data_IF_951454877649
#
_entry.id   IF_951454877649
#
_cell.length_a   1.000
_cell.length_b   1.000
_cell.length_c   1.000
_cell.angle_alpha   90.00
_cell.angle_beta   90.00
_cell.angle_gamma   90.00
#
_symmetry.space_group_name_H-M   'P 1'
#
loop_
_entity.id
_entity.type
_entity.pdbx_description
1 polymer ?
#
# COMPACT_ATOMS: atom_id res chain seq x y z
N UNK A 1 0.69 -2.84 -12.14
CA UNK A 1 0.26 -4.16 -11.22
C UNK A 1 -0.58 -4.93 -11.47
N UNK A 2 -0.79 -6.11 -11.70
CA UNK A 2 -1.93 -7.01 -11.49
C UNK A 2 -2.80 -6.77 -10.58
N UNK A 3 -3.83 -6.30 -11.23
CA UNK A 3 -4.79 -6.33 -10.27
C UNK A 3 -5.48 -7.31 -9.60
N UNK A 4 -4.88 -8.99 -9.61
CA UNK A 4 -4.51 -9.78 -8.69
C UNK A 4 -4.17 -9.57 -7.49
N UNK A 5 -3.31 -8.70 -7.08
CA UNK A 5 -2.23 -8.95 -6.17
C UNK A 5 -2.63 -7.77 -5.50
N UNK A 6 -3.56 -7.13 -5.16
CA UNK A 6 -3.98 -6.19 -4.13
C UNK A 6 -4.74 -7.01 -3.37
N UNK A 7 -3.91 -7.48 -2.28
CA UNK A 7 -4.59 -7.65 -0.88
C UNK A 7 -5.10 -6.82 -0.02
N UNK A 8 -6.15 -7.37 1.06
CA UNK A 8 -6.27 -6.65 2.25
C UNK A 8 -5.34 -6.47 3.10
N UNK A 9 -5.36 -5.59 3.96
CA UNK A 9 -4.69 -5.37 5.10
C UNK A 9 -2.95 -5.24 4.37
N UNK A 10 -2.65 -4.46 3.35
CA UNK A 10 -1.22 -4.53 2.36
C UNK A 10 -1.65 -3.26 1.75
N UNK A 11 0.04 -2.91 2.64
CA UNK A 11 0.58 -1.40 2.11
C UNK A 11 0.93 -1.06 0.80
N UNK A 12 0.40 -0.47 -0.08
CA UNK A 12 1.23 -0.12 -1.27
C UNK A 12 1.47 1.50 -1.34
N UNK A 13 2.50 1.47 -2.21
CA UNK A 13 2.99 2.88 -2.30
C UNK A 13 2.98 3.96 -3.77
N UNK A 14 2.30 4.43 -3.86
CA UNK A 14 2.70 5.10 -5.13
C UNK A 14 3.84 5.31 -5.76
N UNK A 15 3.74 4.84 -6.79
CA UNK A 15 5.42 5.25 -7.72
C UNK A 15 5.70 6.72 -7.44
N UNK A 16 7.05 6.80 -6.93
CA UNK A 16 7.86 7.95 -6.64
C UNK A 16 7.19 8.84 -5.98
N UNK A 17 6.55 8.39 -4.61
CA UNK A 17 6.10 9.15 -3.61
C UNK A 17 6.42 8.61 -2.45
N UNK A 18 6.23 8.92 -1.30
CA UNK A 18 6.21 8.08 0.56
C UNK A 18 4.88 7.98 0.98
N UNK A 19 4.19 8.57 0.10
CA UNK A 19 2.22 8.26 0.86
C UNK A 19 2.22 6.80 0.35
N UNK A 20 2.16 6.62 2.16
CA UNK A 20 2.05 4.64 1.90
C UNK A 20 0.15 4.94 2.13
N UNK A 21 -0.05 4.01 1.79
CA UNK A 21 -1.65 3.64 1.07
C UNK A 21 -2.41 1.95 1.93
N UNK A 22 -2.75 2.00 2.67
CA UNK A 22 -3.34 0.66 3.53
C UNK A 22 -4.56 0.48 2.89
N UNK A 23 -4.51 -0.49 2.51
CA UNK A 23 -5.99 -1.14 1.59
C UNK A 23 -6.45 -1.70 2.95
N UNK A 24 -7.39 -1.66 3.18
CA UNK A 24 -8.76 -1.80 4.33
C UNK A 24 -9.38 -2.92 3.99
N UNK A 25 -10.13 -2.41 2.18
CA UNK A 25 -11.20 -3.49 2.06
C UNK A 25 -11.06 -3.57 0.33
N UNK A 26 -10.96 -4.76 -0.16
CA UNK A 26 -11.66 -5.12 -1.79
C UNK A 26 -12.62 -5.61 -1.62
N UNK A 27 -13.66 -5.25 -2.55
CA UNK A 27 -14.62 -5.74 -3.16
C UNK A 27 -15.34 -5.34 -4.04
N UNK A 28 -15.74 -6.12 -5.35
CA UNK A 28 -16.40 -5.92 -6.08
C UNK A 28 -15.80 -5.19 -7.54
N UNK A 29 -14.23 -5.37 -6.92
CA UNK A 29 -13.26 -4.16 -8.10
C UNK A 29 -13.14 -2.73 -7.62
N UNK A 30 -13.64 -2.49 -6.43
CA UNK A 30 -13.34 -1.21 -5.28
C UNK A 30 -12.52 -1.55 -4.53
N UNK A 31 -11.33 -1.18 -4.31
CA UNK A 31 -10.64 -0.66 -2.95
C UNK A 31 -10.54 0.48 -1.91
N UNK A 32 -10.75 0.17 -1.02
CA UNK A 32 -10.64 1.01 -0.22
C UNK A 32 -9.54 1.20 0.73
N UNK A 33 -9.03 2.10 0.66
CA UNK A 33 -7.86 2.16 1.24
C UNK A 33 -7.90 3.79 2.15
N UNK A 34 -6.50 3.43 3.39
CA UNK A 34 -6.33 4.67 4.32
C UNK A 34 -5.25 5.16 3.96
N UNK A 35 -4.64 6.36 4.07
CA UNK A 35 -3.49 7.30 3.64
C UNK A 35 -3.41 8.05 4.90
N UNK A 36 -2.12 8.84 4.73
CA UNK A 36 -1.81 10.01 5.71
C UNK A 36 -1.73 10.79 4.69
N UNK A 37 -2.59 12.09 5.51
CA UNK A 37 -2.27 13.13 4.21
C UNK A 37 -1.70 14.53 5.42
N UNK A 38 -0.63 14.88 5.51
CA UNK A 38 -0.27 16.24 6.18
C UNK A 38 -0.49 15.76 7.81
N UNK A 39 -0.26 14.61 8.38
CA UNK A 39 -0.27 13.51 9.55
C UNK A 39 -1.43 13.41 9.93
N UNK A 40 -2.69 13.57 8.90
CA UNK A 40 -4.27 13.45 8.96
C UNK A 40 -4.91 12.15 8.17
N UNK A 41 -5.23 11.21 9.01
CA UNK A 41 -5.69 9.64 8.37
C UNK A 41 -7.12 10.37 7.54
N UNK A 42 -7.02 9.78 6.37
CA UNK A 42 -8.28 10.06 5.24
C UNK A 42 -8.30 8.54 4.51
N UNK A 43 -9.38 8.38 4.61
CA UNK A 43 -9.65 6.96 4.06
C UNK A 43 -10.31 7.25 2.68
N UNK A 44 -10.32 6.50 1.58
CA UNK A 44 -10.59 6.92 0.44
C UNK A 44 -10.80 5.39 -0.40
N UNK A 45 -11.83 5.23 -1.64
CA UNK A 45 -12.05 4.25 -2.61
C UNK A 45 -12.16 4.59 -3.85
N UNK A 46 -11.52 3.66 -4.40
CA UNK A 46 -11.49 3.97 -6.18
C UNK A 46 -11.57 2.59 -6.70
N UNK A 47 -11.31 2.46 -7.95
CA UNK A 47 -11.73 1.11 -8.57
C UNK A 47 -10.08 0.38 -8.70
N UNK A 48 -10.46 -0.91 -8.33
CA UNK A 48 -9.30 -2.14 -8.39
C UNK A 48 -8.49 -1.66 -9.40
N UNK A 49 -8.61 -1.21 -10.82
CA UNK A 49 -7.69 -0.94 -12.08
C UNK A 49 -7.36 0.46 -12.03
N UNK A 50 -7.93 1.21 -11.32
CA UNK A 50 -7.13 2.95 -11.01
C UNK A 50 -6.09 2.19 -10.04
N UNK A 51 -6.19 2.13 -8.58
CA UNK A 51 -5.40 1.58 -7.89
C UNK A 51 -4.48 0.95 -8.79
N UNK A 52 -4.69 -0.10 -9.32
CA UNK A 52 -3.61 -1.27 -9.41
C UNK A 52 -2.78 -0.29 -10.28
N UNK A 53 -3.12 0.66 -11.67
CA UNK A 53 -2.52 1.24 -12.39
C UNK A 53 -0.85 1.91 -11.84
N UNK A 54 -1.10 2.86 -10.61
CA UNK A 54 0.08 3.22 -9.74
C UNK A 54 0.18 2.21 -8.55
N UNK A 55 -0.39 1.90 -7.78
CA UNK A 55 -0.16 0.81 -6.56
C UNK A 55 1.02 0.22 -7.24
N UNK A 56 2.05 0.28 -6.59
CA UNK A 56 3.45 -0.59 -6.84
C UNK A 56 3.96 -1.58 -5.34
N UNK A 57 4.06 -2.63 -5.61
CA UNK A 57 4.62 -3.13 -4.43
C UNK A 57 5.81 -2.94 -3.53
N UNK A 58 6.06 -1.84 -2.48
CA UNK A 58 6.84 -1.75 -2.06
C UNK A 58 7.88 -2.99 -1.41
N UNK A 59 8.28 -3.29 -2.89
CA UNK A 59 9.45 -4.34 -2.51
C UNK A 59 10.47 -3.98 -1.25
N UNK A 60 10.91 -2.81 -0.58
CA UNK A 60 11.80 -2.23 -0.10
C UNK A 60 11.06 -2.16 1.21
N UNK A 61 9.85 -2.37 1.47
CA UNK A 61 9.44 -1.55 2.91
C UNK A 61 9.32 -2.98 3.99
N UNK A 62 10.49 -4.10 3.90
CA UNK A 62 10.88 -5.36 4.35
C UNK A 62 12.33 -5.15 5.00
N UNK A 63 12.73 -4.38 4.13
CA UNK A 63 14.07 -4.19 5.07
C UNK A 63 14.36 -3.20 6.29
N UNK A 64 13.11 -2.72 6.51
CA UNK A 64 12.95 -1.38 7.67
C UNK A 64 13.04 -2.36 8.86
N UNK A 65 12.24 -3.71 8.68
CA UNK A 65 11.68 -4.67 10.08
C UNK A 65 12.51 -6.34 9.87
N UNK A 66 13.00 -5.66 10.61
CA UNK A 66 14.51 -6.91 11.13
C UNK A 66 14.89 -8.02 10.32
N UNK A 67 16.35 -7.94 10.75
CA UNK A 67 17.08 -8.08 12.19
C UNK A 67 18.43 -7.72 11.82
N UNK A 68 18.84 -6.95 12.67
CA UNK A 68 19.84 -6.72 13.42
C UNK A 68 19.59 -7.45 14.54
N UNK A 69 20.55 -8.95 14.83
CA UNK A 69 22.02 -8.25 15.64
C UNK A 69 22.76 -9.83 14.98
N UNK A 70 23.84 -9.16 14.12
CA UNK A 70 24.93 -9.70 13.59
C UNK A 70 26.19 -9.06 14.19
N UNK A 71 26.14 -8.61 15.33
CA UNK A 71 27.79 -8.75 16.40
C UNK A 71 28.52 -9.56 15.64
N UNK A 72 29.75 -8.81 15.26
CA UNK A 72 31.19 -9.58 15.65
C UNK A 72 31.37 -10.07 17.14
#
# INVERSE_FOLDING_TARGET
>A
MQASLIKRDHAYVSRGGSRQRIVTLVDRGVVSYSQRVFGILITRSEGLAEFAQWAYEDADLRRASAPEPGMP
#
